data_IF_725642719728
#
_entry.id   IF_725642719728
#
_cell.length_a   1.000
_cell.length_b   1.000
_cell.length_c   1.000
_cell.angle_alpha   90.00
_cell.angle_beta   90.00
_cell.angle_gamma   90.00
#
_symmetry.space_group_name_H-M   'P 1'
#
loop_
_entity.id
_entity.type
_entity.pdbx_description
1 polymer ?
#
# COMPACT_ATOMS: atom_id res chain seq x y z
N UNK A 1 12.56 4.51 -4.14
CA UNK A 1 13.41 4.97 -3.25
C UNK A 1 12.67 6.24 -2.52
N UNK A 2 12.82 5.83 -1.49
CA UNK A 2 12.40 7.13 -0.30
C UNK A 2 10.59 7.52 -0.34
N UNK A 3 9.76 6.15 -0.75
CA UNK A 3 8.23 6.01 -0.64
C UNK A 3 7.64 6.35 0.41
N UNK A 4 8.34 5.88 1.62
CA UNK A 4 8.02 5.35 2.89
C UNK A 4 8.36 6.31 3.66
N UNK A 5 9.73 7.28 3.91
CA UNK A 5 9.31 8.56 3.97
C UNK A 5 8.70 9.46 3.06
N UNK A 6 8.50 9.89 2.56
CA UNK A 6 7.85 10.56 1.82
C UNK A 6 6.67 10.43 2.23
N UNK A 7 5.55 9.36 2.25
CA UNK A 7 4.60 9.03 2.87
C UNK A 7 4.01 9.73 4.29
N UNK A 8 5.59 8.74 5.01
CA UNK A 8 5.35 9.41 6.62
C UNK A 8 5.23 10.84 6.97
N UNK A 9 6.33 11.31 6.12
CA UNK A 9 6.44 13.41 6.09
C UNK A 9 5.18 13.42 5.39
N UNK A 10 4.72 13.38 4.87
CA UNK A 10 3.35 13.71 4.21
C UNK A 10 2.39 13.96 5.54
N UNK A 11 2.06 12.37 5.60
CA UNK A 11 1.51 12.46 7.22
C UNK A 11 1.27 12.86 7.94
N UNK A 12 1.96 13.38 8.24
CA UNK A 12 2.91 14.43 9.59
C UNK A 12 2.34 15.90 9.32
N UNK A 13 3.30 16.31 8.03
CA UNK A 13 2.62 17.33 7.91
C UNK A 13 0.93 17.99 7.74
N UNK A 14 0.36 16.60 6.96
CA UNK A 14 -0.90 16.67 7.21
C UNK A 14 -1.56 17.15 8.42
N UNK A 15 -1.45 15.94 9.35
CA UNK A 15 -1.60 16.16 10.99
C UNK A 15 -1.23 17.50 11.15
N UNK A 16 -0.41 17.83 11.08
CA UNK A 16 0.50 19.20 11.40
C UNK A 16 -1.06 20.57 11.27
N UNK A 17 -1.62 20.37 10.34
CA UNK A 17 -2.61 21.18 10.13
C UNK A 17 -3.81 21.16 10.35
N UNK A 18 -4.53 19.65 11.16
CA UNK A 18 -5.42 19.34 12.20
C UNK A 18 -6.00 18.14 11.47
N UNK A 19 -5.72 17.53 10.17
CA UNK A 19 -6.16 16.37 9.71
C UNK A 19 -5.92 15.25 10.28
N UNK A 20 -6.93 14.51 10.12
CA UNK A 20 -7.18 12.59 10.80
C UNK A 20 -6.42 12.06 9.02
N UNK A 21 -5.28 11.50 9.53
CA UNK A 21 -4.48 10.76 8.53
C UNK A 21 -4.22 9.37 8.59
N UNK A 22 -4.50 8.10 8.05
CA UNK A 22 -4.16 6.92 8.22
C UNK A 22 -3.14 6.38 7.05
N UNK A 23 -2.37 6.36 7.11
CA UNK A 23 -1.00 5.24 6.38
C UNK A 23 -1.55 3.80 5.93
N UNK A 24 -1.08 3.22 5.37
CA UNK A 24 -1.26 1.84 4.66
C UNK A 24 -0.12 1.95 3.50
N UNK A 25 -0.38 0.11 3.86
CA UNK A 25 1.37 -0.24 2.59
C UNK A 25 0.45 -1.64 2.28
N UNK A 26 0.61 -0.99 0.84
CA UNK A 26 0.54 -2.33 -0.59
C UNK A 26 1.54 -2.93 -0.99
N UNK A 27 2.13 -4.06 -0.46
CA UNK A 27 3.41 -4.92 -0.83
C UNK A 27 2.52 -5.77 -2.38
N UNK A 28 3.37 -5.75 -3.48
CA UNK A 28 2.96 -6.60 -4.41
C UNK A 28 3.83 -7.77 -4.62
N UNK A 29 4.63 -8.32 -3.37
CA UNK A 29 5.20 -9.43 -3.26
C UNK A 29 4.04 -10.52 -2.88
N UNK A 30 4.31 -12.14 -3.44
CA UNK A 30 3.65 -12.90 -3.27
C UNK A 30 3.12 -13.63 -1.89
N UNK A 31 4.47 -13.66 -1.00
CA UNK A 31 4.47 -13.92 0.93
C UNK A 31 3.12 -13.37 1.17
N UNK A 32 2.57 -14.25 1.97
CA UNK A 32 1.38 -13.72 2.78
C UNK A 32 1.73 -12.76 3.75
N UNK A 33 3.03 -12.71 4.12
CA UNK A 33 3.74 -11.42 5.37
C UNK A 33 5.18 -12.01 5.48
N UNK A 34 5.91 -10.94 5.91
CA UNK A 34 7.57 -10.63 5.67
C UNK A 34 7.90 -11.50 7.02
N UNK A 35 7.08 -12.62 7.73
CA UNK A 35 7.88 -13.02 9.06
C UNK A 35 8.50 -14.34 8.70
N UNK A 36 8.32 -14.88 7.26
CA UNK A 36 9.52 -15.61 6.72
C UNK A 36 10.44 -15.57 5.95
N UNK A 37 10.72 -14.23 5.72
CA UNK A 37 11.18 -13.58 4.32
C UNK A 37 12.73 -13.63 5.17
N UNK A 38 13.93 -13.39 3.92
CA UNK A 38 15.23 -13.50 4.40
C UNK A 38 15.70 -11.75 5.01
N UNK A 39 15.84 -11.14 6.07
CA UNK A 39 16.07 -10.06 6.80
C UNK A 39 17.30 -9.06 5.61
N UNK A 40 17.92 -10.15 4.93
CA UNK A 40 19.09 -9.43 4.15
C UNK A 40 18.39 -9.00 2.84
N UNK A 41 17.07 -9.59 2.31
CA UNK A 41 16.66 -9.12 1.10
C UNK A 41 15.70 -7.76 1.22
N UNK A 42 14.85 -8.27 2.43
CA UNK A 42 13.72 -7.73 2.60
C UNK A 42 13.99 -6.48 3.54
N UNK A 43 14.69 -6.44 4.65
CA UNK A 43 14.94 -5.94 6.09
C UNK A 43 14.22 -6.62 7.06
N UNK A 44 14.19 -5.57 7.97
CA UNK A 44 13.36 -6.29 9.47
C UNK A 44 12.06 -6.17 9.38
N UNK A 45 11.56 -6.96 10.00
CA UNK A 45 9.77 -6.96 9.99
C UNK A 45 9.36 -6.22 11.34
N UNK A 46 8.55 -5.63 10.77
CA UNK A 46 7.42 -4.81 11.98
C UNK A 46 6.40 -5.28 12.62
N UNK A 47 6.19 -5.42 13.69
CA UNK A 47 4.76 -5.97 14.25
C UNK A 47 4.30 -5.25 14.79
N UNK A 48 2.93 -4.96 14.76
CA UNK A 48 1.73 -3.81 15.02
C UNK A 48 1.46 -4.26 16.64
N UNK A 49 0.40 -3.14 17.10
CA UNK A 49 -0.08 -3.75 18.72
C UNK A 49 -0.86 -4.80 18.69
N UNK A 50 -1.75 -5.06 17.47
CA UNK A 50 -2.44 -5.77 17.23
C UNK A 50 -1.57 -7.54 16.07
N UNK A 51 -0.82 -7.98 16.84
CA UNK A 51 0.51 -8.76 16.09
C UNK A 51 0.17 -9.42 14.59
N UNK A 52 0.01 -8.05 13.99
CA UNK A 52 0.29 -8.55 12.53
C UNK A 52 2.09 -8.12 12.21
N UNK A 53 2.35 -9.43 11.54
CA UNK A 53 3.45 -8.99 10.86
C UNK A 53 3.78 -8.35 9.44
N UNK A 54 4.62 -7.06 9.73
CA UNK A 54 4.43 -6.14 8.39
C UNK A 54 5.78 -5.55 8.18
N UNK A 55 6.27 -4.96 6.77
CA UNK A 55 6.66 -4.20 6.15
C UNK A 55 7.31 -3.48 6.98
N UNK A 56 8.40 -2.82 7.23
CA UNK A 56 9.37 -1.90 8.47
C UNK A 56 8.72 -0.42 7.94
N UNK A 57 7.86 -0.09 6.81
CA UNK A 57 7.40 1.21 6.58
C UNK A 57 6.41 1.77 7.78
N UNK A 58 5.64 0.36 7.90
CA UNK A 58 4.77 0.90 8.93
C UNK A 58 5.20 1.38 9.96
N UNK A 59 6.27 1.06 10.80
CA UNK A 59 6.95 1.86 12.18
C UNK A 59 7.74 2.54 11.36
N UNK A 60 7.91 3.84 10.29
CA UNK A 60 8.51 4.48 10.15
C UNK A 60 7.09 5.37 9.80
N UNK A 61 5.98 5.01 9.57
CA UNK A 61 4.74 6.21 9.78
C UNK A 61 4.09 5.83 10.96
N UNK A 62 4.68 5.35 12.31
CA UNK A 62 4.03 5.13 13.50
C UNK A 62 5.13 6.43 14.09
N UNK A 63 6.26 6.16 13.63
CA UNK A 63 7.22 6.87 14.17
C UNK A 63 7.06 8.67 13.46
N UNK A 64 6.77 8.98 12.99
CA UNK A 64 6.44 10.09 12.01
C UNK A 64 5.10 11.11 12.45
N UNK A 65 3.72 10.14 12.60
CA UNK A 65 2.72 10.04 12.70
C UNK A 65 2.25 10.14 14.25
N UNK A 66 2.81 8.96 14.99
CA UNK A 66 2.10 9.05 16.45
C UNK A 66 0.84 8.06 16.44
N UNK A 67 0.62 7.54 14.98
CA UNK A 67 -0.76 7.02 15.03
C UNK A 67 -0.23 5.25 14.98
N UNK A 68 -0.66 4.68 15.74
CA UNK A 68 -0.82 2.89 15.86
C UNK A 68 -1.19 3.00 14.36
N UNK A 69 0.23 1.82 13.78
CA UNK A 69 -0.33 0.91 12.44
C UNK A 69 -1.68 -0.40 13.07
N UNK A 70 -2.08 -0.97 12.37
CA UNK A 70 -2.64 -1.81 12.45
C UNK A 70 -2.67 -3.49 11.14
N UNK A 71 -3.59 -4.39 11.86
CA UNK A 71 -3.13 -4.98 10.89
C UNK A 71 -3.72 -5.25 9.58
N UNK A 72 -4.73 -4.33 9.50
CA UNK A 72 -5.70 -3.61 8.68
C UNK A 72 -4.86 -2.23 7.78
N UNK A 73 -3.91 -1.94 7.86
CA UNK A 73 -3.44 -0.99 7.09
C UNK A 73 -2.25 -1.72 6.58
N UNK A 74 -1.58 -3.14 6.61
CA UNK A 74 -1.29 -3.60 5.35
C UNK A 74 -1.49 -4.67 4.51
N UNK A 75 -1.34 -4.92 2.96
CA UNK A 75 -1.73 -6.10 2.15
C UNK A 75 -0.68 -6.33 1.57
N UNK A 76 -0.52 -7.72 1.32
CA UNK A 76 0.81 -8.29 0.63
C UNK A 76 -0.59 -8.74 -0.99
N UNK A 77 -0.02 -8.92 -2.08
CA UNK A 77 -0.48 -9.76 -2.67
C UNK A 77 -1.13 -11.23 -2.74
N UNK A 78 0.35 -11.80 -1.71
CA UNK A 78 -0.18 -13.45 -1.09
C UNK A 78 -1.46 -13.30 -0.15
N UNK A 79 -1.52 -12.33 0.78
CA UNK A 79 -2.91 -12.15 1.23
C UNK A 79 -4.35 -11.94 0.45
N UNK A 80 -4.26 -11.18 -0.43
CA UNK A 80 -5.39 -10.96 -1.79
C UNK A 80 -5.61 -12.12 -2.49
N UNK A 81 -4.56 -12.75 -3.03
CA UNK A 81 -5.11 -14.24 -3.50
C UNK A 81 -5.44 -15.29 -2.63
N UNK A 82 -4.90 -15.58 -1.35
CA UNK A 82 -4.96 -16.35 -0.14
C UNK A 82 -6.40 -16.44 -0.47
N UNK A 83 -6.82 -14.90 0.10
CA UNK A 83 -8.58 -14.47 0.50
C UNK A 83 -9.39 -14.60 -0.91
N UNK A 84 -8.67 -14.30 -2.26
CA UNK A 84 -9.21 -14.56 -3.28
C UNK A 84 -9.97 -16.06 -3.51
N UNK A 85 -8.49 -16.40 -3.52
CA UNK A 85 -9.21 -18.37 -3.80
C UNK A 85 -9.64 -19.22 -2.52
N UNK A 86 -9.85 -18.35 -1.43
CA UNK A 86 -10.56 -19.05 -0.49
C UNK A 86 -12.18 -18.64 -0.55
N UNK A 87 -12.54 -17.33 -1.42
CA UNK A 87 -13.52 -17.03 -1.57
C UNK A 87 -14.11 -17.93 -2.95
N UNK A 88 -13.12 -18.63 -3.51
CA UNK A 88 -13.50 -19.11 -4.49
C UNK A 88 -14.09 -20.68 -4.31
N UNK A 89 -13.47 -21.28 -3.59
CA UNK A 89 -13.41 -22.91 -3.30
C UNK A 89 -14.74 -22.73 -1.99
N UNK A 90 -15.06 -21.72 -1.86
CA UNK A 90 -16.06 -21.92 -0.97
C UNK A 90 -17.71 -21.98 -2.08
N UNK A 91 -17.30 -21.23 -2.98
CA UNK A 91 -18.67 -20.86 -4.08
C UNK A 91 -19.34 -19.68 -3.93
N UNK A 92 -18.28 -18.45 -3.07
CA UNK A 92 -18.77 -16.91 -3.30
C UNK A 92 -18.69 -16.20 -4.69
N UNK A 93 -18.47 -17.29 -5.48
CA UNK A 93 -18.18 -16.80 -6.59
C UNK A 93 -19.39 -17.03 -8.02
N UNK A 94 -20.07 -18.05 -7.77
CA UNK A 94 -21.10 -18.67 -7.49
C UNK A 94 -20.83 -19.57 -8.96
N UNK A 95 -19.79 -20.19 -9.68
CA UNK A 95 -19.36 -20.91 -10.63
C UNK A 95 -18.67 -19.81 -11.73
N UNK A 96 -19.06 -18.69 -11.80
CA UNK A 96 -18.01 -17.87 -12.27
C UNK A 96 -16.81 -17.61 -12.39
N UNK A 97 -15.93 -17.52 -13.77
CA UNK A 97 -14.92 -17.35 -13.82
C UNK A 97 -14.04 -16.30 -12.90
N UNK A 98 -13.20 -16.57 -12.15
CA UNK A 98 -12.47 -15.60 -11.36
C UNK A 98 -11.44 -15.52 -12.19
N UNK A 99 -10.48 -13.59 -12.44
CA UNK A 99 -10.03 -13.51 -12.70
C UNK A 99 -9.11 -11.98 -11.98
N UNK A 100 -8.08 -11.77 -12.75
CA UNK A 100 -7.42 -10.65 -12.15
C UNK A 100 -8.11 -9.61 -12.27
N UNK A 101 -9.09 -8.93 -13.23
CA UNK A 101 -9.86 -7.67 -13.21
C UNK A 101 -11.20 -8.57 -13.27
N UNK A 102 -12.16 -8.73 -12.75
CA UNK A 102 -12.29 -7.21 -11.45
C UNK A 102 -12.08 -8.07 -10.20
N UNK A 103 -11.25 -9.54 -9.99
CA UNK A 103 -11.72 -9.86 -8.79
C UNK A 103 -10.51 -9.30 -7.68
N UNK A 104 -9.50 -9.31 -8.02
CA UNK A 104 -7.90 -9.08 -7.67
C UNK A 104 -8.10 -7.81 -7.31
N UNK A 105 -8.63 -6.99 -8.26
CA UNK A 105 -8.71 -5.35 -8.31
C UNK A 105 -9.85 -5.09 -7.09
N UNK A 106 -11.20 -5.60 -7.31
CA UNK A 106 -11.79 -5.63 -6.02
C UNK A 106 -11.07 -5.47 -5.17
N UNK A 107 -10.74 -6.97 -4.62
CA UNK A 107 -10.06 -6.89 -3.25
C UNK A 107 -9.11 -6.08 -2.88
N UNK A 108 -8.35 -5.33 -3.72
CA UNK A 108 -7.56 -4.37 -3.21
C UNK A 108 -8.14 -3.11 -3.17
N UNK A 109 -9.10 -2.76 -3.98
CA UNK A 109 -10.55 -1.76 -3.25
C UNK A 109 -11.00 -1.19 -2.34
N UNK A 110 -11.44 -2.46 -1.67
CA UNK A 110 -12.08 -2.80 -0.40
C UNK A 110 -11.00 -2.64 0.57
N UNK A 111 -9.74 -3.26 0.45
CA UNK A 111 -8.62 -3.09 1.36
C UNK A 111 -8.65 -1.70 1.61
N UNK A 112 -8.12 -0.84 0.30
CA UNK A 112 -7.92 0.20 0.41
C UNK A 112 -8.97 1.71 1.50
N UNK A 113 -10.80 1.14 1.07
CA UNK A 113 -11.63 2.06 1.82
C UNK A 113 -12.10 1.58 2.41
N UNK A 114 -11.42 0.26 3.55
CA UNK A 114 -12.04 -0.70 4.57
C UNK A 114 -11.46 0.28 5.75
N UNK A 115 -12.32 0.49 6.81
CA UNK A 115 -12.16 1.36 8.00
C UNK A 115 -11.56 2.69 8.07
N UNK A 116 -11.86 3.42 6.81
CA UNK A 116 -11.63 4.91 6.61
C UNK A 116 -12.75 6.02 7.15
N UNK A 117 -13.46 5.31 7.74
CA UNK A 117 -14.83 6.41 8.06
C UNK A 117 -14.16 7.28 9.17
N UNK A 118 -13.72 8.45 9.45
CA UNK A 118 -13.44 9.53 10.23
C UNK A 118 -11.86 10.05 9.59
N UNK A 119 -11.39 9.80 8.76
CA UNK A 119 -10.37 10.14 8.70
C UNK A 119 -10.46 11.27 7.34
N UNK A 120 -9.69 12.36 6.96
CA UNK A 120 -9.52 13.15 6.66
C UNK A 120 -8.89 12.67 5.35
N UNK A 121 -7.89 11.99 5.78
CA UNK A 121 -6.28 11.29 4.18
C UNK A 121 -6.41 9.76 4.54
N UNK A 122 -6.19 9.40 3.67
CA UNK A 122 -5.57 7.81 3.47
C UNK A 122 -5.07 7.69 2.72
N UNK A 123 -3.19 7.92 2.96
CA UNK A 123 -2.09 7.66 1.91
C UNK A 123 -1.76 6.22 1.86
N UNK A 124 -1.84 5.72 0.99
CA UNK A 124 -1.58 4.54 0.60
C UNK A 124 -0.23 4.56 0.01
N UNK A 125 0.65 3.59 0.36
CA UNK A 125 1.91 3.74 -0.53
C UNK A 125 1.86 2.13 -1.02
N UNK A 126 2.33 2.60 -2.54
CA UNK A 126 2.39 0.99 -3.52
C UNK A 126 3.92 0.54 -3.15
N UNK A 127 4.35 -0.71 -2.58
CA UNK A 127 5.37 -1.09 -3.17
C UNK A 127 6.19 -1.52 -4.21
N UNK A 128 7.29 -1.37 -4.28
CA UNK A 128 7.68 -2.02 -5.45
C UNK A 128 8.45 -0.54 -6.57
N UNK A 129 8.37 -1.07 -7.60
CA UNK A 129 8.76 -0.02 -8.87
C UNK A 129 7.44 -0.24 -9.79
N UNK A 130 7.37 1.06 -10.14
CA UNK A 130 6.40 1.11 -11.10
C UNK A 130 6.83 0.98 -12.37
N UNK A 131 5.98 -0.21 -13.06
CA UNK A 131 6.77 -0.93 -13.65
C UNK A 131 6.60 -2.25 -14.15
N UNK A 132 6.92 -3.23 -12.29
CA UNK A 132 7.22 -4.13 -11.99
C UNK A 132 5.92 -4.64 -12.59
N UNK A 133 6.09 -6.09 -12.96
CA UNK A 133 4.46 -6.72 -13.22
C UNK A 133 3.74 -6.93 -12.23
N UNK A 134 4.04 -7.46 -11.33
CA UNK A 134 3.62 -7.81 -9.49
C UNK A 134 2.86 -6.72 -9.44
N UNK A 135 3.55 -5.12 -9.89
CA UNK A 135 2.72 -4.19 -9.48
C UNK A 135 1.06 -3.60 -9.96
N UNK A 136 0.80 -4.43 -10.60
CA UNK A 136 -0.05 -4.20 -12.27
C UNK A 136 -1.38 -4.44 -11.48
N UNK A 137 -1.64 -5.15 -11.05
CA UNK A 137 -2.93 -5.15 -10.44
C UNK A 137 -2.89 -4.00 -9.14
N UNK A 138 -2.30 -3.72 -8.81
CA UNK A 138 -2.03 -2.72 -7.54
C UNK A 138 -2.41 -1.31 -7.80
N UNK A 139 -1.97 -1.25 -9.10
CA UNK A 139 -1.58 0.38 -10.05
C UNK A 139 -2.85 0.54 -11.18
N UNK A 140 -3.63 -0.64 -11.46
CA UNK A 140 -5.11 -1.07 -12.10
C UNK A 140 -6.13 -1.08 -11.07
N UNK A 141 -6.05 -1.01 -10.34
CA UNK A 141 -7.25 -1.01 -8.67
C UNK A 141 -7.11 0.74 -8.44
N UNK A 142 -6.07 1.02 -8.35
CA UNK A 142 -5.73 2.73 -7.64
C UNK A 142 -6.27 3.48 -8.94
N UNK A 143 -6.53 3.18 -10.46
CA UNK A 143 -6.76 3.77 -11.18
C UNK A 143 -8.13 3.91 -11.16
N UNK A 144 -8.81 2.80 -11.26
CA UNK A 144 -10.34 2.35 -10.73
C UNK A 144 -11.03 3.24 -10.12
N UNK A 145 -10.16 3.33 -8.39
CA UNK A 145 -11.08 3.60 -7.61
C UNK A 145 -11.12 5.37 -7.61
N UNK A 146 -9.74 5.80 -8.10
CA UNK A 146 -10.02 7.09 -8.91
C UNK A 146 -10.70 7.73 -9.46
N UNK A 147 -11.27 6.82 -10.58
CA UNK A 147 -12.25 6.96 -11.45
C UNK A 147 -13.72 6.71 -10.59
N UNK A 148 -13.95 5.89 -9.74
CA UNK A 148 -14.61 5.92 -8.77
C UNK A 148 -15.01 6.64 -8.01
N UNK A 149 -14.08 6.96 -7.17
CA UNK A 149 -14.35 8.48 -6.08
C UNK A 149 -14.36 9.86 -6.53
N UNK A 150 -13.80 9.87 -7.50
CA UNK A 150 -13.72 11.22 -8.30
C UNK A 150 -12.27 11.77 -8.25
N UNK A 151 -12.05 12.94 -9.10
CA UNK A 151 -10.53 13.45 -9.75
C UNK A 151 -10.49 14.28 -7.98
N UNK A 152 -11.50 15.15 -7.58
CA UNK A 152 -11.98 15.67 -6.70
C UNK A 152 -10.84 15.63 -4.97
N UNK A 153 -11.05 13.89 -4.84
CA UNK A 153 -11.19 13.16 -3.89
C UNK A 153 -9.85 12.39 -3.92
N UNK A 154 -9.15 12.49 -5.44
CA UNK A 154 -7.77 11.16 -5.16
C UNK A 154 -6.73 12.03 -6.13
N UNK A 155 -5.68 11.68 -5.50
CA UNK A 155 -4.07 12.31 -5.93
C UNK A 155 -3.19 11.37 -5.98
N UNK A 156 -2.59 11.13 -6.99
CA UNK A 156 -1.41 10.29 -7.10
C UNK A 156 -0.48 11.28 -7.38
N UNK A 157 0.69 10.57 -6.18
CA UNK A 157 2.18 11.08 -6.24
C UNK A 157 3.11 9.73 -6.77
N UNK A 158 3.71 10.29 -8.08
CA UNK A 158 4.84 9.64 -8.49
C UNK A 158 6.22 9.76 -8.08
N UNK A 159 7.08 9.10 -7.41
CA UNK A 159 8.62 9.24 -6.65
C UNK A 159 9.14 9.07 -7.73
N UNK A 160 10.33 9.66 -8.46
CA UNK A 160 11.31 9.58 -9.00
C UNK A 160 13.04 9.99 -8.06
N UNK A 161 13.87 9.10 -8.69
CA UNK A 161 15.03 9.46 -8.37
C UNK A 161 15.58 10.72 -9.76
N UNK A 162 16.00 11.92 -8.59
CA UNK A 162 16.76 12.71 -10.06
C UNK A 162 18.03 13.07 -9.34
N UNK A 163 18.95 12.36 -10.11
CA UNK A 163 20.02 12.33 -9.51
C UNK A 163 21.32 13.88 -9.76
N UNK A 164 21.61 14.25 -8.86
CA UNK A 164 22.74 15.53 -9.42
C UNK A 164 23.78 14.85 -9.95
N UNK A 165 24.22 15.19 -11.31
CA UNK A 165 25.49 14.63 -11.52
C UNK A 165 26.85 15.72 -11.42
N UNK A 166 27.37 16.08 -11.07
CA UNK A 166 28.79 16.82 -10.25
C UNK A 166 29.68 17.02 -11.42
N UNK A 167 30.09 16.14 -12.54
CA UNK A 167 30.80 16.06 -13.67
C UNK A 167 29.96 17.09 -14.52
N UNK A 168 28.73 16.96 -14.82
CA UNK A 168 28.11 18.01 -15.61
C UNK A 168 27.47 19.41 -14.86
N UNK A 169 27.64 19.15 -13.68
CA UNK A 169 26.64 20.52 -12.50
C UNK A 169 25.52 20.47 -13.06
N UNK A 170 24.80 19.81 -13.00
CA UNK A 170 23.24 19.59 -13.47
C UNK A 170 22.43 18.38 -12.78
N UNK A 171 21.26 18.93 -12.52
CA UNK A 171 19.89 17.36 -12.48
C UNK A 171 19.52 16.34 -13.84
N UNK A 172 19.72 15.20 -13.64
CA UNK A 172 19.27 14.84 -14.53
C UNK A 172 17.82 13.68 -14.30
#
# INVERSE_FOLDING_TARGET
>A
LGKGLASASLGALLQARGDKVRLRKLDPYLNVDPGTMNPTQHGEVFVTDDGAETDLDLGHYERFTGVSARRSDSVTTGQIYSTLLTKERRGDYLGGTVQVIPHVTDLIKEFVLKDTDGEDFVLCEIGGTVGDIEGQPFLEAIRQLGWELGRERVMYVHLTLVPYIAAAKELK
#
